data_IF_545803284119
#
_entry.id   IF_545803284119
#
_cell.length_a   1.000
_cell.length_b   1.000
_cell.length_c   1.000
_cell.angle_alpha   90.00
_cell.angle_beta   90.00
_cell.angle_gamma   90.00
#
_symmetry.space_group_name_H-M   'P 1'
#
loop_
_entity.id
_entity.type
_entity.pdbx_description
1 polymer ?
#
# COMPACT_ATOMS: atom_id res chain seq x y z
N UNK A 1 -0.81 2.27 -11.83
CA UNK A 1 0.53 2.02 -10.14
C UNK A 1 1.47 3.35 -10.70
N UNK A 2 2.06 3.33 -11.73
CA UNK A 2 3.06 5.05 -11.68
C UNK A 2 2.47 6.16 -11.54
N UNK A 3 1.10 6.09 -12.02
CA UNK A 3 0.37 7.45 -11.69
C UNK A 3 0.39 7.77 -10.35
N UNK A 4 0.14 6.81 -9.01
CA UNK A 4 -0.09 7.27 -7.93
C UNK A 4 1.61 7.77 -7.45
N UNK A 5 2.66 6.95 -7.96
CA UNK A 5 3.87 7.32 -7.62
C UNK A 5 4.18 9.18 -8.21
N UNK A 6 3.65 9.39 -9.36
CA UNK A 6 3.59 10.78 -9.64
C UNK A 6 2.48 11.39 -8.98
N UNK A 7 1.21 11.25 -8.26
CA UNK A 7 0.43 11.86 -7.16
C UNK A 7 1.25 12.34 -6.03
N UNK A 8 2.08 11.53 -5.60
CA UNK A 8 3.06 11.28 -4.46
C UNK A 8 4.01 12.66 -4.69
N UNK A 9 4.84 12.36 -5.79
CA UNK A 9 5.48 13.59 -6.28
C UNK A 9 5.14 15.04 -6.59
N UNK A 10 3.59 14.98 -6.82
CA UNK A 10 3.06 16.45 -6.73
C UNK A 10 2.46 16.62 -5.51
N UNK A 11 2.41 15.88 -4.87
CA UNK A 11 2.16 15.88 -3.14
C UNK A 11 3.57 16.43 -2.56
N UNK A 12 4.65 15.90 -2.70
CA UNK A 12 5.82 16.59 -2.07
C UNK A 12 5.73 18.02 -2.59
N UNK A 13 5.76 18.10 -3.99
CA UNK A 13 6.25 19.38 -4.48
C UNK A 13 5.16 20.64 -4.10
N UNK A 14 3.72 20.52 -4.41
CA UNK A 14 2.68 21.12 -3.47
C UNK A 14 3.24 21.78 -2.44
N UNK A 15 3.28 20.68 -1.46
CA UNK A 15 3.89 21.34 -0.14
C UNK A 15 5.45 21.50 0.51
N UNK A 16 6.10 21.95 -0.64
CA UNK A 16 7.83 22.31 -0.49
C UNK A 16 8.37 21.07 0.44
N UNK A 17 8.04 19.61 0.30
CA UNK A 17 8.94 18.87 1.09
C UNK A 17 10.03 18.65 0.44
N UNK A 18 11.31 18.62 1.41
CA UNK A 18 12.34 18.30 0.84
C UNK A 18 12.81 16.85 1.50
N UNK A 19 12.80 16.01 2.14
CA UNK A 19 13.18 15.04 2.66
C UNK A 19 12.14 14.66 3.90
N UNK A 20 11.13 13.38 3.70
CA UNK A 20 10.44 12.64 4.26
C UNK A 20 10.89 11.12 5.16
N UNK A 21 10.46 11.01 6.32
CA UNK A 21 10.21 9.56 7.15
C UNK A 21 8.73 9.31 6.00
N UNK A 22 8.64 8.19 5.35
CA UNK A 22 7.20 7.81 4.51
C UNK A 22 6.90 6.24 5.13
N UNK A 23 5.98 6.10 5.43
CA UNK A 23 5.43 4.95 6.12
C UNK A 23 4.13 4.51 4.72
N UNK A 24 4.41 3.74 4.44
CA UNK A 24 2.92 2.78 3.16
C UNK A 24 2.61 1.63 3.92
N UNK A 25 1.58 1.16 3.68
CA UNK A 25 0.78 0.09 3.95
C UNK A 25 0.37 -0.92 2.91
N UNK A 26 -0.16 -1.97 2.65
CA UNK A 26 0.16 -2.67 1.20
C UNK A 26 0.57 -2.11 -0.06
N UNK A 27 -0.50 -1.66 -0.85
CA UNK A 27 -0.35 -1.08 -2.23
C UNK A 27 0.26 0.30 -2.13
N UNK A 28 0.49 0.85 -0.73
CA UNK A 28 0.82 2.53 -0.20
C UNK A 28 2.17 2.27 -0.07
N UNK A 29 2.71 0.78 0.25
CA UNK A 29 4.03 0.44 0.39
C UNK A 29 5.17 0.07 -0.60
N UNK A 30 3.83 -0.24 -2.07
CA UNK A 30 4.41 -0.23 -2.86
C UNK A 30 4.94 1.00 -3.88
N UNK A 31 4.00 1.87 -3.53
CA UNK A 31 4.03 3.30 -4.05
C UNK A 31 5.16 3.99 -3.72
N UNK A 32 5.55 4.03 -2.15
CA UNK A 32 6.61 4.41 -1.31
C UNK A 32 7.46 3.80 -1.53
N UNK A 33 8.00 2.72 -1.82
CA UNK A 33 9.17 2.24 -2.32
C UNK A 33 9.05 2.45 -3.84
N UNK A 34 8.76 2.59 -4.93
CA UNK A 34 9.33 3.10 -5.94
C UNK A 34 9.53 4.64 -5.97
N UNK A 35 9.05 5.43 -5.30
CA UNK A 35 8.83 6.47 -5.31
C UNK A 35 10.56 6.67 -4.44
N UNK A 36 10.83 5.89 -3.45
CA UNK A 36 12.15 6.00 -2.66
C UNK A 36 13.14 5.57 -3.57
N UNK A 37 12.45 4.68 -4.59
CA UNK A 37 13.98 4.14 -5.56
C UNK A 37 14.01 5.46 -6.57
N UNK A 38 13.22 6.27 -7.14
CA UNK A 38 12.89 7.12 -7.98
C UNK A 38 14.04 8.30 -7.76
N UNK A 39 13.26 8.68 -6.08
CA UNK A 39 13.77 10.07 -5.76
C UNK A 39 14.55 9.98 -3.98
N UNK A 40 15.66 9.07 -4.05
CA UNK A 40 16.31 8.98 -2.67
C UNK A 40 16.39 9.98 -2.11
N UNK A 41 16.82 11.12 -2.60
CA UNK A 41 17.27 12.57 -1.75
C UNK A 41 15.79 13.06 -1.09
N UNK A 42 14.96 12.57 -1.57
CA UNK A 42 12.84 12.85 -0.78
C UNK A 42 12.93 12.05 0.04
N UNK A 43 13.95 11.10 0.86
CA UNK A 43 13.34 9.74 1.68
C UNK A 43 14.11 9.39 2.52
N UNK A 44 14.08 10.07 3.76
CA UNK A 44 14.66 9.99 4.94
C UNK A 44 14.93 8.52 5.58
N UNK A 45 13.86 7.65 5.79
CA UNK A 45 13.38 6.38 6.07
C UNK A 45 12.42 5.83 5.32
N UNK A 46 11.81 4.33 5.05
CA UNK A 46 11.12 4.21 4.46
C UNK A 46 10.09 2.75 5.60
N UNK A 47 9.16 2.97 6.14
CA UNK A 47 8.63 2.01 6.86
C UNK A 47 7.28 1.55 6.05
N UNK A 48 7.25 -0.21 6.21
CA UNK A 48 6.45 -0.70 5.08
C UNK A 48 5.62 -1.58 5.85
N UNK A 49 4.23 -1.89 5.66
CA UNK A 49 3.46 -2.47 6.33
C UNK A 49 3.11 -3.44 5.53
N UNK A 50 2.81 -4.32 5.72
CA UNK A 50 2.66 -5.85 5.31
C UNK A 50 2.51 -5.71 3.72
N UNK A 51 3.38 -4.98 3.11
CA UNK A 51 3.81 -5.28 1.74
C UNK A 51 5.16 -5.37 1.86
N UNK A 52 6.18 -5.58 0.72
CA UNK A 52 7.30 -5.29 0.65
C UNK A 52 7.71 -5.89 -1.26
N UNK A 53 7.97 -4.87 -2.14
CA UNK A 53 8.78 -5.07 -3.39
C UNK A 53 7.38 -5.07 -3.88
N UNK A 54 6.63 -5.82 -5.02
CA UNK A 54 5.34 -5.36 -6.29
C UNK A 54 5.13 -6.58 -6.64
N UNK A 55 3.75 -6.72 -7.00
CA UNK A 55 3.25 -7.29 -7.62
C UNK A 55 3.47 -7.56 -8.82
N UNK A 56 4.52 -8.48 -9.31
CA UNK A 56 4.97 -9.08 -10.50
C UNK A 56 4.04 -9.54 -11.48
N UNK A 57 3.86 -9.74 -12.68
CA UNK A 57 3.57 -10.49 -13.99
C UNK A 57 4.49 -11.43 -14.92
N UNK A 58 4.71 -12.21 -15.52
CA UNK A 58 5.43 -12.96 -16.30
C UNK A 58 5.18 -12.20 -17.62
N UNK A 59 6.40 -11.71 -18.62
CA UNK A 59 6.73 -10.83 -19.48
C UNK A 59 5.40 -11.84 -20.55
N UNK A 60 5.29 -13.11 -20.57
CA UNK A 60 4.45 -14.09 -21.44
C UNK A 60 2.36 -13.17 -21.26
N UNK A 61 2.64 -13.25 -20.03
CA UNK A 61 1.08 -12.79 -19.90
C UNK A 61 1.30 -10.82 -20.09
N UNK A 62 2.00 -10.06 -20.73
CA UNK A 62 2.02 -9.06 -20.93
C UNK A 62 0.62 -8.15 -21.83
N UNK A 63 0.02 -9.11 -22.62
CA UNK A 63 -1.07 -8.69 -23.84
C UNK A 63 -2.05 -9.20 -23.02
N UNK A 64 -2.19 -10.02 -22.31
CA UNK A 64 -3.82 -10.53 -21.45
C UNK A 64 -3.84 -9.57 -20.42
N UNK A 65 -2.74 -9.03 -19.47
CA UNK A 65 -2.85 -8.25 -18.87
C UNK A 65 -3.50 -7.02 -18.86
N UNK A 66 -2.30 -6.43 -20.60
CA UNK A 66 -3.42 -4.99 -21.12
C UNK A 66 -5.08 -5.44 -21.11
N UNK A 67 -5.33 -6.56 -22.08
CA UNK A 67 -6.37 -6.71 -22.12
C UNK A 67 -7.67 -6.73 -21.21
N UNK A 68 -7.20 -7.20 -20.07
CA UNK A 68 -7.82 -7.35 -18.78
C UNK A 68 -7.91 -5.91 -17.90
N UNK A 69 -6.73 -5.01 -18.48
CA UNK A 69 -7.00 -3.80 -17.06
C UNK A 69 -7.93 -2.67 -18.20
N UNK A 70 -7.79 -2.53 -19.36
CA UNK A 70 -8.09 -1.62 -20.36
C UNK A 70 -9.96 -2.50 -20.02
N UNK A 71 -10.24 -3.68 -20.55
CA UNK A 71 -11.78 -3.97 -20.28
C UNK A 71 -12.15 -3.68 -18.94
N UNK A 72 -11.51 -4.11 -17.75
CA UNK A 72 -11.62 -3.46 -16.02
C UNK A 72 -12.22 -2.06 -16.20
N UNK A 73 -11.53 -0.83 -16.85
CA UNK A 73 -11.78 0.13 -17.23
C UNK A 73 -12.74 0.82 -17.64
N UNK A 74 -13.41 -0.12 -18.85
CA UNK A 74 -14.57 0.30 -19.37
C UNK A 74 -15.79 0.05 -18.64
N UNK A 75 -15.17 -1.59 -17.83
CA UNK A 75 -16.87 -1.58 -16.70
C UNK A 75 -16.84 -1.09 -15.93
N UNK A 76 -16.11 -0.05 -15.46
CA UNK A 76 -16.22 1.21 -14.21
C UNK A 76 -16.57 2.42 -14.48
N UNK A 77 -16.16 2.38 -15.99
CA UNK A 77 -16.74 4.34 -16.88
C UNK A 77 -18.00 3.94 -16.30
N UNK A 78 -19.00 3.08 -16.30
CA UNK A 78 -20.28 2.54 -16.58
C UNK A 78 -21.14 1.86 -14.83
N UNK A 79 -20.31 2.18 -14.12
CA UNK A 79 -20.57 1.45 -12.94
C UNK A 79 -20.99 2.43 -11.99
N UNK A 80 -22.14 2.51 -11.30
CA UNK A 80 -22.96 2.98 -10.47
C UNK A 80 -22.14 2.85 -8.85
N UNK A 81 -21.99 4.15 -8.48
CA UNK A 81 -21.37 4.10 -6.70
C UNK A 81 -22.23 3.25 -5.87
N UNK A 82 -22.22 2.03 -5.10
CA UNK A 82 -22.68 1.78 -4.34
C UNK A 82 -23.17 2.60 -3.16
N UNK A 83 -24.56 2.05 -2.85
CA UNK A 83 -25.19 3.14 -2.00
C UNK A 83 -25.51 2.05 -0.87
N UNK A 84 -25.21 2.54 1.09
CA UNK A 84 -25.67 1.91 1.47
C UNK A 84 -26.53 2.33 2.11
N UNK A 85 -27.49 2.03 3.32
CA UNK A 85 -28.96 2.64 3.85
C UNK A 85 -28.26 3.01 5.19
N UNK A 86 -27.28 2.29 5.65
CA UNK A 86 -26.75 2.48 7.19
C UNK A 86 -25.11 2.27 7.02
N UNK A 87 -24.83 2.93 8.20
CA UNK A 87 -22.89 3.04 8.60
C UNK A 87 -22.86 1.46 8.60
N UNK A 88 -23.52 0.67 9.47
CA UNK A 88 -23.68 -0.26 9.86
C UNK A 88 -23.51 -1.81 8.40
N UNK A 89 -23.92 -1.18 7.51
CA UNK A 89 -24.46 -2.01 6.13
C UNK A 89 -23.00 -1.60 5.48
N UNK A 90 -22.11 -0.92 5.66
CA UNK A 90 -21.09 -0.79 5.24
C UNK A 90 -19.59 -1.08 5.73
N UNK A 91 -19.92 -1.10 6.99
CA UNK A 91 -19.33 -1.98 7.64
C UNK A 91 -18.96 -3.11 7.42
N UNK A 92 -20.05 -3.88 6.97
CA UNK A 92 -20.43 -5.26 7.21
C UNK A 92 -20.10 -5.36 5.64
N UNK A 93 -20.02 -5.00 4.92
CA UNK A 93 -19.92 -5.46 3.62
C UNK A 93 -18.49 -4.83 3.49
N UNK A 94 -17.49 -4.07 4.06
CA UNK A 94 -16.09 -3.73 4.46
C UNK A 94 -15.12 -5.38 4.72
N UNK A 95 -15.96 -5.82 5.81
CA UNK A 95 -15.82 -6.97 6.97
C UNK A 95 -15.46 -8.40 5.58
N UNK A 96 -17.03 -8.11 4.85
CA UNK A 96 -16.98 -9.71 3.97
C UNK A 96 -16.15 -9.63 2.85
N UNK A 97 -14.96 -8.59 2.44
CA UNK A 97 -13.95 -8.57 1.72
C UNK A 97 -12.52 -7.88 2.12
N UNK A 98 -12.03 -8.31 3.72
CA UNK A 98 -11.57 -8.36 4.28
C UNK A 98 -11.29 -9.47 5.90
N UNK A 99 -9.52 -9.25 5.89
CA UNK A 99 -9.64 -9.84 7.41
C UNK A 99 -9.87 -8.83 8.68
N UNK A 100 -10.47 -7.45 8.53
CA UNK A 100 -10.43 -6.58 9.65
C UNK A 100 -11.91 -6.86 10.80
N UNK A 101 -11.79 -7.10 12.11
CA UNK A 101 -12.52 -7.05 12.92
C UNK A 101 -13.81 -5.86 12.51
N UNK A 102 -14.93 -5.74 13.30
CA UNK A 102 -15.87 -5.07 13.31
C UNK A 102 -15.47 -3.20 13.74
N UNK A 103 -14.37 -2.93 15.31
CA UNK A 103 -13.80 -1.64 15.13
C UNK A 103 -13.02 -0.79 14.04
N UNK A 104 -11.78 -2.31 13.59
CA UNK A 104 -11.31 -1.48 12.36
C UNK A 104 -12.31 -1.10 11.20
N UNK A 105 -12.58 -2.39 10.80
CA UNK A 105 -13.45 -2.01 10.14
C UNK A 105 -14.38 -0.72 9.68
N UNK A 106 -15.10 0.15 11.15
CA UNK A 106 -15.70 0.55 11.78
C UNK A 106 -14.70 2.21 11.37
N UNK A 107 -13.72 2.19 11.85
CA UNK A 107 -12.60 3.29 11.83
C UNK A 107 -12.71 4.00 9.97
N UNK A 108 -12.24 2.51 9.34
CA UNK A 108 -12.30 3.05 7.67
C UNK A 108 -13.01 3.61 7.31
N UNK A 109 -14.22 2.78 7.31
CA UNK A 109 -15.84 3.60 7.21
C UNK A 109 -15.73 4.69 7.30
N UNK A 110 -16.16 5.36 9.14
CA UNK A 110 -16.09 6.52 9.18
C UNK A 110 -15.39 7.52 8.36
N UNK A 111 -14.31 7.35 8.10
CA UNK A 111 -13.71 8.03 6.92
C UNK A 111 -13.69 8.23 5.79
N UNK A 112 -13.87 6.96 5.26
CA UNK A 112 -13.96 6.93 3.54
C UNK A 112 -15.84 7.14 2.99
N UNK A 113 -16.49 6.93 3.89
CA UNK A 113 -18.05 7.17 3.29
C UNK A 113 -18.79 8.59 3.33
N UNK A 114 -19.45 9.18 3.10
CA UNK A 114 -19.87 10.53 2.40
C UNK A 114 -21.72 10.22 2.83
N UNK A 115 -22.49 11.04 3.12
CA UNK A 115 -23.79 10.87 3.56
C UNK A 115 -24.52 11.73 2.27
N UNK A 116 -25.18 10.80 1.87
CA UNK A 116 -26.13 11.30 0.60
C UNK A 116 -27.53 11.44 0.82
N UNK A 117 -27.99 11.61 -0.26
CA UNK A 117 -29.77 11.54 -0.16
C UNK A 117 -30.52 10.64 0.58
N UNK A 118 -29.75 9.36 -0.40
CA UNK A 118 -30.16 8.01 -0.66
C UNK A 118 -29.38 7.47 0.63
N UNK A 119 -28.56 7.77 1.58
CA UNK A 119 -27.70 6.95 2.46
C UNK A 119 -26.06 7.26 2.35
N UNK A 120 -25.77 6.48 2.43
CA UNK A 120 -24.27 6.68 2.27
C UNK A 120 -23.41 5.94 1.26
N UNK A 121 -22.41 6.56 0.27
CA UNK A 121 -21.51 6.21 -0.25
C UNK A 121 -20.40 6.69 -0.48
N UNK A 122 -19.38 5.79 -1.08
CA UNK A 122 -17.68 5.99 -0.76
C UNK A 122 -17.25 7.01 -0.93
N UNK A 123 -16.22 7.78 -0.92
CA UNK A 123 -15.60 8.94 -1.22
C UNK A 123 -14.39 8.61 -1.71
N UNK A 124 -14.01 7.47 -1.70
CA UNK A 124 -12.81 7.08 -3.20
C UNK A 124 -13.96 6.94 -4.65
N UNK A 125 -12.80 7.14 -5.64
CA UNK A 125 -12.72 6.73 -7.05
C UNK A 125 -12.80 5.50 -7.28
N UNK A 126 -14.35 5.08 -7.60
CA UNK A 126 -14.20 3.76 -7.80
C UNK A 126 -13.06 2.89 -9.20
N UNK A 127 -12.39 4.05 -9.86
CA UNK A 127 -11.46 3.82 -10.83
C UNK A 127 -10.23 3.07 -9.72
N UNK A 128 -10.04 3.41 -8.66
CA UNK A 128 -8.92 2.65 -7.81
C UNK A 128 -9.29 0.77 -7.39
N UNK A 129 -10.11 0.24 -7.91
CA UNK A 129 -10.59 -0.83 -8.22
C UNK A 129 -10.54 -1.43 -9.27
N UNK A 130 -9.74 -0.78 -10.41
CA UNK A 130 -9.58 -0.81 -11.53
C UNK A 130 -7.79 -2.21 -11.69
N UNK A 131 -8.53 -2.97 -12.72
CA UNK A 131 -6.76 -4.01 -13.01
C UNK A 131 -6.01 -2.74 -13.30
N UNK A 132 -4.83 -3.00 -13.00
CA UNK A 132 -3.52 -2.76 -13.65
C UNK A 132 -3.43 -3.37 -15.43
N UNK A 133 -3.65 -1.87 -16.15
CA UNK A 133 -3.07 -2.66 -17.69
C UNK A 133 -1.58 -3.03 -17.70
N UNK A 134 -0.43 -2.71 -16.52
CA UNK A 134 0.96 -3.20 -16.96
C UNK A 134 0.96 -3.55 -15.70
N UNK A 135 1.69 -4.49 -15.47
CA UNK A 135 2.65 -4.80 -14.17
C UNK A 135 4.10 -4.90 -14.47
N UNK A 136 5.13 -4.59 -14.05
CA UNK A 136 6.67 -5.05 -13.36
C UNK A 136 6.90 -6.07 -13.50
N UNK A 137 7.88 -6.76 -14.57
CA UNK A 137 8.23 -8.29 -14.37
C UNK A 137 8.85 -8.17 -13.26
N UNK A 138 9.40 -9.68 -12.67
CA UNK A 138 10.18 -10.07 -11.35
C UNK A 138 11.50 -9.03 -11.27
N UNK A 139 12.06 -8.95 -12.84
CA UNK A 139 13.61 -8.28 -12.48
C UNK A 139 13.44 -7.17 -12.85
N UNK A 140 12.35 -6.67 -13.19
CA UNK A 140 12.24 -5.09 -13.06
C UNK A 140 12.05 -4.71 -11.67
N UNK A 141 11.08 -5.33 -10.91
CA UNK A 141 10.61 -5.17 -9.68
C UNK A 141 11.78 -5.38 -8.59
N UNK A 142 12.97 -6.38 -9.15
CA UNK A 142 13.80 -6.80 -8.36
C UNK A 142 14.86 -5.42 -8.15
N UNK A 143 15.27 -5.05 -9.37
CA UNK A 143 15.96 -3.56 -9.58
C UNK A 143 15.34 -2.27 -8.82
N UNK A 144 14.51 -2.30 -9.14
CA UNK A 144 13.36 -0.79 -8.23
C UNK A 144 13.62 -0.73 -7.04
N UNK A 145 13.76 -2.49 -6.24
CA UNK A 145 13.88 -2.57 -4.66
C UNK A 145 15.21 -2.44 -4.42
N UNK A 146 16.38 -2.71 -5.44
CA UNK A 146 17.48 -2.66 -4.84
C UNK A 146 18.38 -1.37 -5.23
N UNK A 147 17.22 -0.40 -5.99
CA UNK A 147 17.95 1.06 -5.83
C UNK A 147 17.39 2.01 -4.91
N UNK A 148 16.53 1.28 -4.15
CA UNK A 148 15.99 2.05 -2.23
C UNK A 148 17.37 1.98 -1.92
N UNK A 149 18.31 3.48 -1.83
CA UNK A 149 19.29 3.65 -0.84
C UNK A 149 18.73 3.99 0.68
N UNK A 150 17.21 5.08 0.73
CA UNK A 150 16.70 4.83 2.19
C UNK A 150 16.90 3.66 3.53
N UNK A 151 16.81 3.82 4.49
CA UNK A 151 16.75 3.02 5.21
C UNK A 151 15.71 2.00 5.14
N UNK A 152 15.12 0.85 5.76
CA UNK A 152 13.88 0.09 5.48
C UNK A 152 13.56 -0.61 6.46
N UNK A 153 12.37 -0.65 6.98
CA UNK A 153 11.90 -1.27 8.14
C UNK A 153 10.99 -2.14 7.60
N UNK A 154 10.52 -3.21 7.63
CA UNK A 154 9.41 -4.15 7.28
C UNK A 154 8.65 -4.60 8.48
N UNK A 155 7.36 -4.20 8.44
CA UNK A 155 6.44 -4.78 9.59
C UNK A 155 5.75 -5.64 9.17
N UNK A 156 4.88 -6.34 9.32
CA UNK A 156 4.26 -7.50 8.58
C UNK A 156 3.26 -8.59 10.10
N UNK A 157 2.09 -8.84 9.53
CA UNK A 157 1.49 -9.65 10.26
C UNK A 157 1.86 -11.44 9.93
N UNK A 158 1.55 -12.09 11.02
CA UNK A 158 1.98 -13.56 11.03
C UNK A 158 0.98 -14.03 10.20
N UNK A 159 0.08 -13.59 10.12
CA UNK A 159 -1.36 -14.24 9.39
C UNK A 159 -2.03 -13.84 8.16
N UNK A 160 -0.51 -12.55 7.85
CA UNK A 160 -1.04 -12.10 6.46
C UNK A 160 -1.15 -12.75 5.34
N UNK A 161 -1.18 -12.46 4.13
CA UNK A 161 -1.26 -12.61 2.65
C UNK A 161 -0.34 -13.29 2.40
N UNK A 162 -0.24 -14.50 1.52
CA UNK A 162 0.67 -15.11 0.70
C UNK A 162 1.37 -14.53 0.17
N UNK A 163 0.79 -13.37 -0.67
CA UNK A 163 1.94 -12.51 -1.23
C UNK A 163 3.06 -11.63 -0.74
N UNK A 164 2.51 -11.67 0.42
CA UNK A 164 3.66 -11.23 1.39
C UNK A 164 4.93 -11.57 1.75
N UNK A 165 5.00 -12.91 1.91
CA UNK A 165 5.51 -13.69 2.20
C UNK A 165 6.54 -14.20 0.97
N UNK A 166 5.97 -14.42 0.19
CA UNK A 166 6.43 -14.65 -1.47
C UNK A 166 7.18 -13.33 -1.64
N UNK A 167 6.81 -12.14 -1.30
CA UNK A 167 7.49 -10.58 -1.67
C UNK A 167 8.73 -10.63 -0.50
N UNK A 168 8.57 -10.99 0.93
CA UNK A 168 9.96 -11.36 1.95
C UNK A 168 10.64 -11.72 0.95
N UNK A 169 10.56 -13.04 0.65
CA UNK A 169 11.44 -14.00 0.00
C UNK A 169 12.47 -13.65 -1.02
N UNK A 170 11.53 -12.72 -2.20
CA UNK A 170 12.02 -12.43 -3.45
C UNK A 170 12.95 -10.89 -2.94
N UNK A 171 12.71 -10.15 -2.21
CA UNK A 171 12.76 -8.86 -1.77
C UNK A 171 13.74 -8.34 -1.06
N UNK A 172 13.70 -8.57 -0.26
CA UNK A 172 14.05 -8.52 1.40
C UNK A 172 15.80 -8.67 1.40
N UNK A 173 16.22 -9.57 0.51
CA UNK A 173 17.63 -9.69 0.34
C UNK A 173 18.20 -8.83 -0.37
N UNK A 174 17.50 -8.39 -0.95
CA UNK A 174 17.66 -7.12 -1.77
C UNK A 174 17.69 -5.28 -0.91
N UNK A 175 17.57 -5.61 0.10
CA UNK A 175 17.65 -4.41 0.96
C UNK A 175 18.74 -4.15 1.62
N UNK A 176 19.48 -3.63 1.66
CA UNK A 176 20.77 -3.52 2.62
C UNK A 176 20.70 -2.96 4.06
N UNK A 177 20.50 -3.68 5.43
CA UNK A 177 20.77 -3.15 6.62
C UNK A 177 18.72 -3.75 7.03
N UNK A 178 17.43 -3.89 5.73
CA UNK A 178 16.25 -4.42 6.37
C UNK A 178 15.92 -4.89 7.62
N UNK A 179 15.70 -3.81 8.11
CA UNK A 179 14.68 -4.09 9.93
C UNK A 179 13.37 -5.16 9.46
N UNK A 180 12.88 -6.18 10.27
CA UNK A 180 12.15 -6.86 9.69
C UNK A 180 11.02 -7.02 11.00
N UNK A 181 10.01 -7.38 11.24
CA UNK A 181 8.93 -6.83 12.34
C UNK A 181 7.90 -7.96 11.93
N UNK A 182 7.96 -8.91 12.89
CA UNK A 182 6.70 -9.83 12.84
C UNK A 182 5.80 -9.77 13.78
N UNK A 183 4.51 -9.33 13.87
CA UNK A 183 3.77 -9.32 15.18
C UNK A 183 2.51 -9.65 14.61
N UNK A 184 2.01 -10.48 15.59
CA UNK A 184 0.59 -11.34 15.73
C UNK A 184 -0.53 -10.59 14.97
N UNK A 185 -1.19 -11.15 13.83
CA UNK A 185 -2.10 -10.12 13.41
C UNK A 185 -2.21 -10.60 11.35
N UNK A 186 -3.73 -10.23 10.88
CA UNK A 186 -3.45 -9.94 9.86
C UNK A 186 -2.77 -9.06 8.88
N UNK A 187 -2.80 -8.70 7.29
CA UNK A 187 -3.12 -7.98 6.64
C UNK A 187 -3.19 -6.42 7.21
N UNK A 188 -3.59 -6.13 8.23
CA UNK A 188 -3.92 -4.79 8.83
C UNK A 188 -3.68 -4.98 10.16
N UNK A 189 -2.64 -5.94 10.15
CA UNK A 189 -1.94 -6.10 11.58
C UNK A 189 -1.03 -4.31 12.33
N UNK A 190 -1.41 -3.21 11.60
CA UNK A 190 -1.26 -1.93 12.21
C UNK A 190 -2.04 -1.47 13.05
N UNK A 191 -3.72 -2.05 12.43
CA UNK A 191 -4.63 -1.88 13.09
C UNK A 191 -4.98 -2.31 14.15
N UNK A 192 -4.67 -3.83 14.35
CA UNK A 192 -4.96 -4.94 15.34
C UNK A 192 -4.06 -4.69 16.50
N UNK A 193 -2.87 -4.56 16.10
CA UNK A 193 -1.81 -3.95 17.39
C UNK A 193 -1.14 -2.31 16.76
N UNK A 194 -2.26 -1.55 17.35
CA UNK A 194 -1.89 -0.11 16.71
C UNK A 194 -0.30 0.46 17.66
N UNK A 195 -0.50 0.33 18.68
CA UNK A 195 0.16 0.57 19.58
C UNK A 195 2.23 -0.04 19.78
N UNK A 196 1.97 -1.61 19.14
CA UNK A 196 3.25 -1.75 18.95
C UNK A 196 3.85 -1.34 17.66
N UNK A 197 2.85 -1.42 16.53
CA UNK A 197 3.29 -0.48 15.10
C UNK A 197 4.04 0.67 15.51
N UNK A 198 3.05 1.32 16.14
CA UNK A 198 3.51 2.94 16.77
C UNK A 198 5.01 2.99 17.02
N UNK A 199 4.74 2.37 18.38
CA UNK A 199 6.73 2.29 18.87
C UNK A 199 7.76 1.52 17.95
N UNK A 200 7.32 0.54 16.95
CA UNK A 200 8.53 0.29 16.07
C UNK A 200 8.53 1.10 14.93
N UNK A 201 7.67 2.22 14.74
CA UNK A 201 7.94 3.05 13.65
C UNK A 201 8.45 4.50 13.98
N UNK A 202 8.28 4.67 15.55
CA UNK A 202 8.31 6.13 15.82
C UNK A 202 10.11 5.69 16.14
N UNK A 203 10.31 4.62 16.77
CA UNK A 203 11.60 3.89 17.38
C UNK A 203 12.79 4.05 16.11
N UNK A 204 12.07 3.58 15.18
CA UNK A 204 12.84 3.43 13.76
C UNK A 204 12.97 4.94 12.58
N UNK A 205 11.87 5.76 12.80
CA UNK A 205 12.30 7.02 12.72
C UNK A 205 13.09 8.16 13.58
N UNK A 206 12.76 7.74 14.82
CA UNK A 206 13.90 8.53 15.88
C UNK A 206 15.22 8.45 15.93
N UNK A 207 15.50 6.52 15.51
CA UNK A 207 17.12 6.46 15.31
C UNK A 207 17.56 7.08 14.30
N UNK A 208 18.61 7.46 15.06
CA UNK A 208 20.12 8.34 14.49
C UNK A 208 20.71 6.95 13.57
N UNK A 209 20.82 7.34 11.95
CA UNK A 209 22.01 6.34 11.48
C UNK A 209 23.28 6.17 12.08
N UNK A 210 23.78 4.95 11.94
CA UNK A 210 24.94 4.70 12.70
C UNK A 210 26.37 5.83 11.96
N UNK A 211 25.83 6.49 10.66
CA UNK A 211 26.13 6.60 9.99
C UNK A 211 26.39 8.27 9.38
N UNK A 212 26.67 9.19 10.67
CA UNK A 212 27.08 10.65 10.34
C UNK A 212 28.25 11.05 10.69
#
# INVERSE_FOLDING_TARGET
FVEYVNDLLMLFEHNQWTKLAVVGHSMGAMIASAFAAAFPEKISSLSLIDSIGFISAEPKNATKQLRQGLQSRLKTAHKNKKNYLTIRSAVEARMAVSDLKYSEAKLIINRSIKKTANGFEWRYDHRLRNISPYRFTLQQAQQIVSDIDARVQLIYGSHGLEIVRQGIKHFSPLIDGLQSHQLTGGHHVHMEKARQSAELILFFICAKGIHE
#
